data_IF_348652452697
#
_entry.id   IF_348652452697
#
_cell.length_a   1.000
_cell.length_b   1.000
_cell.length_c   1.000
_cell.angle_alpha   90.00
_cell.angle_beta   90.00
_cell.angle_gamma   90.00
#
_symmetry.space_group_name_H-M   'P 1'
#
loop_
_entity.id
_entity.type
_entity.pdbx_description
1 polymer ?
#
# COMPACT_ATOMS: atom_id res chain seq x y z
N UNK A 1 8.24 22.31 9.12
CA UNK A 1 8.91 21.05 8.89
C UNK A 1 9.69 21.28 7.37
N UNK A 2 10.80 20.11 7.36
CA UNK A 2 11.65 20.65 5.83
C UNK A 2 11.29 19.51 5.00
N UNK A 3 10.74 19.88 4.15
CA UNK A 3 10.86 18.59 3.06
C UNK A 3 12.18 18.34 2.35
N UNK A 4 12.25 16.84 2.50
CA UNK A 4 13.40 16.50 1.91
C UNK A 4 13.32 15.94 0.52
N UNK A 5 14.25 15.97 -0.17
CA UNK A 5 14.48 15.08 -1.55
C UNK A 5 15.10 13.98 -1.36
N UNK A 6 14.51 12.89 -1.82
CA UNK A 6 15.03 11.59 -1.97
C UNK A 6 15.87 11.53 -3.15
N UNK A 7 16.89 11.50 -3.44
CA UNK A 7 18.08 11.43 -4.75
C UNK A 7 18.66 10.01 -5.15
N UNK A 8 18.74 10.27 -6.22
CA UNK A 8 19.28 8.67 -6.51
C UNK A 8 20.21 8.86 -7.99
N UNK A 9 21.46 8.48 -8.13
CA UNK A 9 22.28 8.44 -9.77
C UNK A 9 21.50 7.54 -10.10
N UNK A 10 20.97 7.63 -11.26
CA UNK A 10 20.83 6.41 -12.31
C UNK A 10 21.40 6.91 -14.13
N UNK A 11 21.22 6.11 -14.66
CA UNK A 11 22.66 6.78 -15.98
C UNK A 11 23.21 7.57 -16.24
N UNK A 12 23.94 8.05 -14.95
CA UNK A 12 24.97 9.49 -14.75
C UNK A 12 24.11 10.51 -14.37
N UNK A 13 23.28 10.17 -14.24
CA UNK A 13 22.37 11.85 -13.96
C UNK A 13 21.35 11.70 -12.45
N UNK A 14 21.60 12.74 -11.12
CA UNK A 14 20.73 12.59 -10.27
C UNK A 14 18.76 12.50 -10.88
N UNK A 15 18.12 11.57 -10.39
CA UNK A 15 17.05 11.63 -10.15
C UNK A 15 16.08 11.91 -9.47
N UNK A 16 15.31 12.21 -9.11
CA UNK A 16 14.08 12.80 -8.03
C UNK A 16 13.60 11.17 -7.61
N UNK A 17 14.00 10.26 -6.88
CA UNK A 17 12.85 9.24 -6.10
C UNK A 17 11.36 9.60 -5.21
N UNK A 18 11.51 10.48 -4.70
CA UNK A 18 10.60 10.90 -3.71
C UNK A 18 11.05 12.44 -2.88
N UNK A 19 9.64 12.57 -2.09
CA UNK A 19 9.29 13.78 -1.22
C UNK A 19 9.09 13.29 0.02
N UNK A 20 10.11 13.90 1.29
CA UNK A 20 9.91 13.17 2.17
C UNK A 20 9.26 14.00 3.51
N UNK A 21 8.50 14.52 4.05
CA UNK A 21 7.80 15.30 4.87
C UNK A 21 7.93 15.33 6.34
N UNK A 22 7.67 13.83 6.92
CA UNK A 22 8.09 13.68 8.09
C UNK A 22 9.38 13.16 8.39
N UNK A 23 9.53 12.88 10.18
CA UNK A 23 10.91 12.99 10.62
C UNK A 23 11.39 11.92 10.08
N UNK A 24 13.03 11.39 10.15
CA UNK A 24 13.38 10.36 9.91
C UNK A 24 13.13 9.15 10.65
N UNK A 25 13.09 9.45 12.23
CA UNK A 25 12.77 8.41 13.11
C UNK A 25 11.65 8.35 14.02
N UNK A 26 11.31 7.85 15.38
CA UNK A 26 10.58 7.41 16.05
C UNK A 26 9.37 6.96 15.24
N UNK A 27 7.88 7.24 15.34
CA UNK A 27 7.02 6.68 14.58
C UNK A 27 6.72 6.22 13.03
N UNK A 28 7.89 7.17 12.48
CA UNK A 28 7.66 7.68 11.31
C UNK A 28 8.66 6.36 10.34
N UNK A 29 9.84 5.98 11.45
CA UNK A 29 10.92 5.63 10.74
C UNK A 29 10.90 4.03 9.96
N UNK A 30 9.45 3.39 10.40
CA UNK A 30 9.42 2.33 9.29
C UNK A 30 8.79 2.39 8.09
N UNK A 31 7.85 3.31 7.62
CA UNK A 31 7.55 4.31 6.26
C UNK A 31 8.96 5.06 5.81
N UNK A 32 9.69 5.23 6.37
CA UNK A 32 10.91 6.32 5.80
C UNK A 32 11.92 4.83 5.10
N UNK A 33 11.96 3.84 5.94
CA UNK A 33 13.03 2.59 5.91
C UNK A 33 12.89 2.39 4.21
N UNK A 34 11.04 2.31 4.14
CA UNK A 34 10.65 1.75 2.71
C UNK A 34 10.98 2.76 1.44
N UNK A 35 11.00 3.95 1.98
CA UNK A 35 11.73 5.09 1.03
C UNK A 35 13.08 5.15 0.57
N UNK A 36 13.56 4.85 1.79
CA UNK A 36 15.04 4.78 1.85
C UNK A 36 15.34 3.56 1.09
N UNK A 37 15.21 2.57 1.24
CA UNK A 37 15.22 1.36 0.55
C UNK A 37 15.06 1.18 -0.87
N UNK A 38 14.00 1.87 -1.11
CA UNK A 38 13.54 2.47 -2.73
C UNK A 38 14.67 2.86 -3.48
N UNK A 39 15.01 4.20 -3.33
CA UNK A 39 16.40 5.15 -3.34
C UNK A 39 17.31 4.07 -3.21
N UNK A 40 17.56 3.27 -2.60
CA UNK A 40 19.10 2.37 -2.46
C UNK A 40 18.96 1.59 -3.30
N UNK A 41 18.02 0.92 -3.90
CA UNK A 41 17.98 0.34 -5.00
C UNK A 41 18.44 0.67 -5.84
N UNK A 42 18.07 1.90 -6.45
CA UNK A 42 18.20 2.76 -8.37
C UNK A 42 20.04 3.11 -7.82
N UNK A 43 20.48 3.43 -6.80
CA UNK A 43 21.74 3.84 -6.88
C UNK A 43 22.44 2.53 -6.57
N UNK A 44 21.77 1.26 -6.07
CA UNK A 44 22.75 -0.02 -6.22
C UNK A 44 22.54 -0.74 -7.97
N UNK A 45 21.32 -0.35 -8.29
CA UNK A 45 21.78 -0.53 -10.08
C UNK A 45 22.64 0.31 -10.65
N UNK A 46 22.86 1.12 -10.54
CA UNK A 46 23.99 1.94 -11.20
C UNK A 46 25.10 1.98 -10.69
N UNK A 47 25.71 1.45 -9.65
CA UNK A 47 26.30 0.85 -8.71
C UNK A 47 27.19 -0.49 -9.91
N UNK A 48 25.98 -1.44 -9.50
CA UNK A 48 25.90 -2.59 -10.42
C UNK A 48 26.52 -2.73 -12.07
N UNK A 49 25.81 -1.68 -12.86
CA UNK A 49 26.16 -1.50 -14.05
C UNK A 49 27.53 -0.71 -14.08
N UNK A 50 27.90 -0.02 -13.33
CA UNK A 50 29.52 0.51 -13.26
C UNK A 50 30.31 -0.45 -13.17
N UNK A 51 30.16 -1.31 -12.16
CA UNK A 51 30.87 -2.42 -12.28
C UNK A 51 30.84 -4.07 -13.55
N UNK A 52 29.66 -4.03 -13.96
CA UNK A 52 29.37 -4.99 -15.12
C UNK A 52 30.58 -3.93 -16.36
N UNK A 53 29.93 -2.59 -16.68
CA UNK A 53 30.67 -2.33 -17.67
C UNK A 53 32.24 -1.75 -17.75
N UNK A 54 32.84 -2.32 -16.37
CA UNK A 54 34.08 -1.70 -16.36
C UNK A 54 34.70 -3.44 -16.31
N UNK A 55 34.25 -4.55 -16.08
CA UNK A 55 34.62 -5.80 -16.10
C UNK A 55 35.63 -5.91 -17.96
N UNK A 56 36.46 -6.07 -18.06
CA UNK A 56 37.15 -6.30 -19.14
C UNK A 56 37.24 -7.56 -20.08
N UNK A 57 36.87 -8.77 -18.58
CA UNK A 57 36.63 -9.86 -19.00
C UNK A 57 35.47 -10.22 -20.07
N UNK A 58 34.35 -9.69 -20.03
CA UNK A 58 32.85 -9.54 -20.47
C UNK A 58 32.25 -9.13 -22.19
N UNK A 59 32.32 -10.13 -22.52
CA UNK A 59 31.90 -9.67 -23.62
C UNK A 59 30.42 -8.29 -23.78
N UNK A 60 30.54 -7.83 -24.80
CA UNK A 60 29.42 -6.99 -24.79
C UNK A 60 27.93 -6.95 -24.68
N UNK A 61 27.79 -8.87 -24.86
CA UNK A 61 26.48 -9.38 -25.10
C UNK A 61 26.30 -9.74 -23.56
N UNK A 62 27.78 -10.22 -22.83
CA UNK A 62 27.77 -10.55 -21.67
C UNK A 62 27.17 -9.45 -20.61
N UNK A 63 27.80 -8.35 -20.93
CA UNK A 63 27.91 -6.87 -20.29
C UNK A 63 25.93 -6.76 -20.29
N UNK A 64 25.06 -7.61 -21.33
CA UNK A 64 23.76 -6.85 -21.94
C UNK A 64 23.04 -7.77 -21.01
N UNK A 65 23.46 -8.66 -21.21
CA UNK A 65 22.86 -10.49 -19.91
C UNK A 65 22.71 -9.51 -18.89
N UNK A 66 24.00 -9.36 -17.97
CA UNK A 66 23.68 -8.72 -16.34
C UNK A 66 23.57 -7.54 -15.92
N UNK A 67 23.31 -6.59 -16.74
CA UNK A 67 22.89 -5.78 -16.72
C UNK A 67 21.07 -5.89 -16.40
N UNK A 68 20.61 -6.25 -17.63
CA UNK A 68 19.04 -6.74 -17.58
C UNK A 68 19.03 -7.76 -16.40
N UNK A 69 20.01 -8.89 -16.04
CA UNK A 69 19.66 -9.65 -14.43
C UNK A 69 19.77 -8.97 -12.94
N UNK A 70 20.78 -7.85 -13.11
CA UNK A 70 20.88 -6.94 -12.28
C UNK A 70 19.64 -5.96 -12.01
N UNK A 71 19.12 -5.35 -13.28
CA UNK A 71 17.52 -4.97 -13.31
C UNK A 71 17.12 -5.21 -12.69
N UNK A 72 16.36 -6.28 -13.43
CA UNK A 72 15.29 -7.94 -13.17
C UNK A 72 15.38 -7.96 -11.61
N UNK A 73 16.60 -8.34 -10.96
CA UNK A 73 16.69 -8.57 -9.54
C UNK A 73 16.32 -7.20 -8.33
N UNK A 74 16.69 -6.57 -9.25
CA UNK A 74 16.38 -4.74 -7.64
C UNK A 74 14.96 -4.58 -8.37
N UNK A 75 14.06 -4.98 -9.49
CA UNK A 75 12.52 -4.36 -9.52
C UNK A 75 11.82 -5.57 -8.59
N UNK A 76 12.68 -6.89 -8.30
CA UNK A 76 12.32 -7.84 -7.76
C UNK A 76 12.15 -7.58 -5.81
N UNK A 77 13.17 -6.88 -5.92
CA UNK A 77 13.14 -6.12 -4.36
C UNK A 77 12.05 -5.13 -4.37
N UNK A 78 12.21 -4.20 -4.99
CA UNK A 78 10.94 -3.29 -5.43
C UNK A 78 10.09 -3.58 -4.68
N UNK A 79 8.87 -4.53 -5.64
CA UNK A 79 8.28 -5.62 -5.04
C UNK A 79 7.99 -6.29 -3.92
N UNK A 80 9.10 -6.75 -3.12
CA UNK A 80 9.08 -7.02 -2.08
C UNK A 80 8.78 -5.59 -1.11
N UNK A 81 9.32 -4.86 -1.53
CA UNK A 81 9.06 -3.45 -0.86
C UNK A 81 7.66 -3.05 -0.45
N UNK A 82 7.01 -3.08 -1.67
CA UNK A 82 5.49 -2.64 -1.64
C UNK A 82 5.20 -3.77 -0.99
N UNK A 83 4.84 -5.13 -0.81
CA UNK A 83 4.21 -6.09 -0.24
C UNK A 83 4.54 -5.33 1.54
N UNK A 84 6.07 -5.44 1.79
CA UNK A 84 6.23 -4.82 3.20
C UNK A 84 5.38 -3.45 3.80
N UNK A 85 4.84 -2.69 2.63
CA UNK A 85 4.30 -1.50 2.81
C UNK A 85 3.13 -1.48 2.54
N UNK A 86 2.24 -2.57 1.94
CA UNK A 86 0.93 -2.67 2.34
C UNK A 86 0.30 -3.33 3.38
N UNK A 87 1.74 -4.07 4.19
CA UNK A 87 1.42 -4.81 5.47
C UNK A 87 1.33 -4.02 6.45
N UNK A 88 1.98 -2.59 6.03
CA UNK A 88 2.11 -1.84 7.34
C UNK A 88 0.98 -0.59 7.25
N UNK A 89 0.35 -0.49 5.82
CA UNK A 89 -0.69 0.33 5.56
C UNK A 89 -2.02 -1.01 6.06
N UNK A 90 -2.00 -2.09 6.46
CA UNK A 90 -2.89 -2.97 6.68
C UNK A 90 -3.07 -2.67 8.27
N UNK A 91 -2.17 -2.43 9.03
CA UNK A 91 -1.72 -2.17 10.41
C UNK A 91 -1.94 -1.09 10.82
N UNK A 92 -1.51 -0.08 10.18
CA UNK A 92 -2.13 1.43 10.33
C UNK A 92 -3.69 1.67 9.90
N UNK A 93 -4.44 0.69 8.87
CA UNK A 93 -5.47 1.19 9.09
C UNK A 93 -6.64 -0.08 10.32
N UNK A 94 -5.90 -0.82 10.35
CA UNK A 94 -6.65 -1.45 11.42
C UNK A 94 -6.03 -0.75 13.38
N UNK A 95 -5.71 0.09 12.96
CA UNK A 95 -5.25 0.52 14.37
C UNK A 95 -6.26 2.21 13.54
N UNK A 96 -6.13 2.45 13.01
CA UNK A 96 -7.35 3.54 12.40
C UNK A 96 -8.82 3.03 12.85
N UNK A 97 -8.60 2.34 12.82
CA UNK A 97 -10.36 1.51 13.11
C UNK A 97 -10.68 0.90 14.08
N UNK A 98 -9.85 0.89 15.00
CA UNK A 98 -9.79 0.79 16.76
C UNK A 98 -10.18 2.33 17.07
N UNK A 99 -10.02 3.10 16.67
CA UNK A 99 -10.31 4.67 17.24
C UNK A 99 -11.81 5.15 16.82
N UNK A 100 -12.92 4.96 17.99
CA UNK A 100 -14.17 4.62 17.60
C UNK A 100 -14.46 5.93 18.24
N UNK A 101 -15.15 7.30 18.11
CA UNK A 101 -15.79 8.49 18.33
C UNK A 101 -16.43 8.27 19.66
N UNK A 102 -17.35 7.11 19.65
CA UNK A 102 -18.21 6.61 20.15
C UNK A 102 -18.63 5.30 20.54
N UNK A 103 -18.60 5.15 21.75
CA UNK A 103 -18.73 3.88 22.36
C UNK A 103 -19.97 3.15 21.82
N UNK A 104 -20.01 1.68 21.38
CA UNK A 104 -21.07 1.07 21.39
C UNK A 104 -22.08 0.74 22.67
N UNK A 105 -23.42 0.62 22.45
CA UNK A 105 -24.38 0.17 23.48
C UNK A 105 -23.75 -0.51 24.43
N UNK A 106 -23.88 -0.60 25.79
CA UNK A 106 -23.70 -1.89 26.82
C UNK A 106 -24.59 -2.86 26.62
N UNK A 107 -24.07 -4.52 27.33
CA UNK A 107 -25.33 -5.48 27.06
C UNK A 107 -26.29 -5.05 28.16
N UNK A 108 -27.69 -5.15 27.26
CA UNK A 108 -28.62 -5.05 28.10
C UNK A 108 -29.33 -3.54 28.11
N UNK A 109 -28.17 -2.72 27.81
CA UNK A 109 -28.66 -0.86 27.76
C UNK A 109 -29.61 -1.18 26.67
N UNK A 110 -31.42 -1.17 26.87
CA UNK A 110 -32.40 -0.99 26.08
C UNK A 110 -32.92 0.66 26.44
N UNK A 111 -32.66 1.13 27.36
CA UNK A 111 -32.89 2.32 27.77
C UNK A 111 -31.90 3.75 26.69
N UNK A 112 -30.39 3.52 26.81
CA UNK A 112 -30.05 4.58 25.76
C UNK A 112 -30.00 4.09 24.43
N UNK A 113 -30.82 3.30 23.66
CA UNK A 113 -31.49 2.50 22.43
C UNK A 113 -32.55 3.19 22.11
N UNK A 114 -33.75 3.22 23.09
CA UNK A 114 -34.98 3.81 22.74
C UNK A 114 -34.51 5.42 22.58
N UNK A 115 -33.61 6.29 23.41
CA UNK A 115 -33.27 7.59 23.66
C UNK A 115 -32.73 7.95 22.28
N UNK A 116 -31.57 6.96 21.64
CA UNK A 116 -30.91 6.89 20.57
C UNK A 116 -31.68 7.19 19.36
N UNK A 117 -33.05 6.01 19.21
CA UNK A 117 -34.14 6.44 17.88
C UNK A 117 -35.26 7.59 18.13
N UNK A 118 -35.52 7.58 19.21
CA UNK A 118 -36.27 8.89 19.47
C UNK A 118 -35.17 10.41 19.00
N UNK A 119 -34.23 10.43 19.11
CA UNK A 119 -33.01 11.50 18.67
C UNK A 119 -33.07 11.17 16.97
N UNK A 120 -32.74 10.04 16.44
CA UNK A 120 -32.76 9.61 15.07
C UNK A 120 -33.84 9.94 14.19
N UNK A 121 -35.37 9.99 15.02
CA UNK A 121 -36.45 10.19 14.40
C UNK A 121 -36.52 11.81 14.30
N UNK A 122 -35.48 12.36 15.26
CA UNK A 122 -35.65 14.08 15.15
C UNK A 122 -34.79 14.46 14.46
N UNK A 123 -33.65 13.76 14.32
CA UNK A 123 -32.82 14.28 13.12
C UNK A 123 -32.95 13.98 11.54
N UNK A 124 -34.15 12.86 11.20
CA UNK A 124 -34.85 12.32 10.32
C UNK A 124 -35.89 13.58 9.74
N UNK A 125 -36.70 14.03 11.02
CA UNK A 125 -37.08 14.93 10.49
C UNK A 125 -37.05 16.57 10.42
N UNK A 126 -35.79 16.89 10.36
CA UNK A 126 -34.87 17.89 10.30
C UNK A 126 -34.91 17.99 8.67
N UNK A 127 -34.34 19.57 7.93
CA UNK A 127 -34.43 20.18 7.18
C UNK A 127 -32.59 19.13 6.21
N UNK A 128 -32.35 18.43 5.45
CA UNK A 128 -30.85 17.97 5.19
C UNK A 128 -30.51 18.58 5.11
N UNK A 129 -29.74 20.26 4.76
CA UNK A 129 -28.86 20.87 5.51
C UNK A 129 -28.68 21.15 7.12
N UNK A 130 -30.04 21.32 7.61
CA UNK A 130 -29.48 21.64 9.28
C UNK A 130 -29.25 20.54 9.75
N UNK A 131 -29.65 19.15 9.49
CA UNK A 131 -29.33 17.69 10.04
C UNK A 131 -27.63 17.61 9.91
N UNK A 132 -27.36 17.93 8.00
CA UNK A 132 -26.06 17.72 8.24
C UNK A 132 -25.08 18.90 8.85
N UNK A 133 -25.44 20.11 9.05
CA UNK A 133 -24.34 21.50 9.67
C UNK A 133 -25.08 20.67 11.28
N UNK A 134 -25.40 20.15 11.61
CA UNK A 134 -25.47 19.66 13.37
C UNK A 134 -24.67 18.71 13.62
N UNK A 135 -24.76 17.94 12.82
CA UNK A 135 -23.93 16.72 12.88
C UNK A 135 -22.33 16.91 12.41
N UNK A 136 -22.05 17.14 11.91
CA UNK A 136 -20.41 18.17 11.11
C UNK A 136 -20.02 18.76 12.73
N UNK A 137 -21.08 20.13 12.78
CA UNK A 137 -20.47 21.07 13.78
C UNK A 137 -20.28 20.35 15.60
N UNK A 138 -21.37 19.31 15.67
CA UNK A 138 -20.91 18.17 16.58
C UNK A 138 -21.01 19.27 18.13
N UNK A 139 -22.11 20.49 17.96
CA UNK A 139 -23.11 20.87 19.05
C UNK A 139 -23.67 20.36 20.12
N UNK A 140 -24.42 19.31 19.59
CA UNK A 140 -24.97 18.38 19.80
C UNK A 140 -24.17 17.09 19.95
N UNK A 141 -23.60 16.65 20.59
CA UNK A 141 -23.16 15.29 21.13
C UNK A 141 -23.96 14.35 21.00
N UNK A 142 -25.06 14.49 22.07
CA UNK A 142 -26.38 13.14 22.13
C UNK A 142 -26.95 12.87 20.36
N UNK A 143 -26.77 13.61 19.55
CA UNK A 143 -26.93 13.59 18.48
C UNK A 143 -25.94 13.20 17.64
N UNK A 144 -25.12 13.13 17.26
CA UNK A 144 -24.03 13.41 17.01
C UNK A 144 -23.44 10.96 17.30
N UNK A 145 -23.87 11.13 19.00
CA UNK A 145 -23.25 9.84 19.09
C UNK A 145 -24.73 8.76 18.70
N UNK A 146 -26.51 9.55 18.75
CA UNK A 146 -27.40 8.51 18.25
C UNK A 146 -26.92 8.38 16.56
N UNK A 147 -26.42 9.32 15.71
CA UNK A 147 -26.13 9.34 14.31
C UNK A 147 -25.04 8.24 14.03
N UNK A 148 -23.86 8.32 15.28
CA UNK A 148 -22.95 7.07 14.76
C UNK A 148 -23.33 5.90 15.21
N UNK A 149 -24.38 5.59 16.04
CA UNK A 149 -24.22 3.94 16.74
C UNK A 149 -25.55 3.63 16.01
N UNK A 150 -26.68 4.02 15.01
CA UNK A 150 -27.89 3.47 14.67
C UNK A 150 -27.62 3.52 13.08
N UNK A 151 -27.52 2.36 12.42
CA UNK A 151 -27.76 2.17 11.20
C UNK A 151 -28.00 3.96 10.25
N UNK A 152 -27.48 4.01 9.44
CA UNK A 152 -27.76 5.15 8.60
C UNK A 152 -28.92 5.11 8.15
N UNK A 153 -29.53 4.19 7.84
CA UNK A 153 -31.27 3.91 7.26
C UNK A 153 -32.35 4.61 8.39
N UNK A 154 -31.75 5.00 9.24
CA UNK A 154 -32.73 5.21 10.54
C UNK A 154 -32.40 6.95 11.11
N UNK A 155 -31.42 7.24 10.34
CA UNK A 155 -30.78 8.79 10.51
C UNK A 155 -31.32 9.55 9.63
N UNK A 156 -31.07 8.81 8.39
CA UNK A 156 -31.53 9.87 7.17
C UNK A 156 -30.18 10.27 6.25
N UNK A 157 -29.48 9.78 6.57
CA UNK A 157 -27.84 9.91 6.58
C UNK A 157 -27.20 9.25 5.09
N UNK A 158 -26.70 10.04 4.30
CA UNK A 158 -26.00 9.00 3.19
C UNK A 158 -24.95 7.99 3.68
N UNK A 159 -24.42 7.26 3.23
CA UNK A 159 -23.13 6.24 3.48
C UNK A 159 -21.76 7.72 3.91
N UNK A 160 -22.16 8.37 2.56
CA UNK A 160 -20.46 9.20 2.66
C UNK A 160 -20.32 9.94 3.25
N UNK A 161 -21.71 10.71 3.86
CA UNK A 161 -21.87 11.65 5.36
C UNK A 161 -21.20 11.45 6.37
N UNK A 162 -21.92 9.65 6.02
CA UNK A 162 -22.06 9.17 7.82
C UNK A 162 -20.48 9.22 8.10
N UNK A 163 -19.87 8.84 6.40
CA UNK A 163 -18.40 8.53 7.01
C UNK A 163 -17.52 9.55 7.79
N UNK A 164 -18.26 10.63 6.30
CA UNK A 164 -17.72 12.11 6.76
C UNK A 164 -17.88 12.14 8.71
N UNK A 165 -19.28 12.88 8.76
CA UNK A 165 -19.52 12.78 10.24
C UNK A 165 -18.48 11.75 10.99
N UNK A 166 -18.27 10.61 11.04
CA UNK A 166 -17.99 10.04 11.46
C UNK A 166 -16.12 10.63 11.87
N UNK A 167 -15.77 10.92 10.84
CA UNK A 167 -14.22 11.81 10.88
C UNK A 167 -14.06 12.36 11.62
N UNK A 168 -15.17 13.28 11.45
CA UNK A 168 -15.17 14.79 12.34
C UNK A 168 -15.34 14.48 13.81
N UNK A 169 -16.28 13.44 14.07
CA UNK A 169 -16.08 13.14 15.60
C UNK A 169 -15.32 12.10 16.18
N UNK A 170 -14.29 11.77 15.53
CA UNK A 170 -13.14 11.03 15.87
C UNK A 170 -12.11 12.35 16.21
N UNK A 171 -11.86 13.28 15.57
CA UNK A 171 -10.84 14.23 15.45
C UNK A 171 -11.11 15.37 16.38
N UNK A 172 -12.80 15.65 16.93
CA UNK A 172 -13.23 16.32 18.19
C UNK A 172 -12.74 15.25 19.54
N UNK A 173 -13.12 14.42 19.59
CA UNK A 173 -12.43 12.74 20.34
C UNK A 173 -11.36 12.97 20.55
N UNK A 174 -10.78 12.47 19.90
CA UNK A 174 -9.15 12.76 19.46
C UNK A 174 -8.04 13.30 18.82
N UNK A 175 -8.33 14.51 19.63
CA UNK A 175 -7.69 15.19 18.23
C UNK A 175 -6.20 14.87 17.73
N UNK A 176 -5.25 14.49 19.13
CA UNK A 176 -3.72 14.17 18.66
C UNK A 176 -3.72 13.18 18.04
N UNK A 177 -4.47 11.75 18.36
CA UNK A 177 -4.58 10.37 17.52
C UNK A 177 -4.96 10.78 16.26
N UNK A 178 -5.73 11.56 15.83
CA UNK A 178 -6.15 11.79 14.70
C UNK A 178 -5.35 12.75 13.38
N UNK A 179 -4.72 13.33 14.43
CA UNK A 179 -3.38 13.97 13.72
C UNK A 179 -2.39 13.15 13.38
N UNK A 180 -1.81 11.48 14.01
CA UNK A 180 -1.18 11.03 14.24
C UNK A 180 -1.49 9.92 13.19
N UNK A 181 -2.44 9.84 13.03
CA UNK A 181 -3.35 8.47 11.89
C UNK A 181 -3.41 9.25 10.49
N UNK A 182 -3.24 10.91 10.39
CA UNK A 182 -3.46 11.30 9.02
C UNK A 182 -2.08 11.57 8.80
N UNK A 183 -0.82 12.05 9.81
CA UNK A 183 0.57 12.09 9.35
C UNK A 183 0.85 10.74 8.98
N UNK A 184 0.68 10.12 9.09
CA UNK A 184 1.52 8.60 9.46
C UNK A 184 0.81 7.91 7.87
N UNK A 185 -0.83 8.45 7.65
CA UNK A 185 -1.17 8.03 6.37
C UNK A 185 -0.17 8.89 5.19
N UNK A 186 -0.02 10.13 5.28
CA UNK A 186 0.35 10.81 4.72
C UNK A 186 2.23 10.10 4.45
N UNK A 187 2.81 9.81 5.35
CA UNK A 187 4.18 9.26 5.13
C UNK A 187 4.25 7.95 4.20
N UNK A 188 3.02 6.95 4.53
CA UNK A 188 3.14 5.80 3.57
C UNK A 188 2.80 5.89 2.23
N UNK A 189 1.89 7.29 2.32
CA UNK A 189 1.62 7.48 0.49
C UNK A 189 3.05 8.05 -0.05
N UNK A 190 3.89 9.04 0.97
CA UNK A 190 5.04 9.19 0.30
C UNK A 190 6.15 8.37 0.50
N UNK A 191 6.34 7.18 1.27
CA UNK A 191 6.84 6.01 0.85
C UNK A 191 6.55 5.24 -0.43
N UNK A 192 5.20 5.42 -0.50
CA UNK A 192 4.80 4.52 -1.95
C UNK A 192 4.95 5.31 -3.42
N UNK A 193 4.97 6.57 -3.48
CA UNK A 193 5.58 7.21 -4.71
C UNK A 193 7.01 6.95 -4.43
N UNK A 194 7.94 6.83 -3.56
CA UNK A 194 9.71 6.75 -3.77
C UNK A 194 9.55 5.25 -4.12
N UNK A 195 8.82 3.90 -3.89
CA UNK A 195 9.00 2.93 -4.34
C UNK A 195 8.18 2.75 -5.72
N UNK A 196 7.28 3.54 -6.27
CA UNK A 196 6.90 3.80 -7.43
C UNK A 196 7.70 4.66 -8.42
N UNK A 197 8.08 5.58 -8.38
CA UNK A 197 9.20 6.39 -9.06
C UNK A 197 10.56 5.54 -8.99
N UNK A 198 10.74 4.70 -7.72
CA UNK A 198 11.83 3.80 -8.07
C UNK A 198 11.76 2.83 -8.94
N UNK A 199 10.82 2.13 -8.88
CA UNK A 199 10.31 0.95 -10.01
C UNK A 199 10.22 1.53 -11.50
N UNK A 200 9.34 3.10 -11.55
CA UNK A 200 9.39 3.25 -13.10
C UNK A 200 11.02 3.89 -13.36
N UNK A 201 12.03 4.38 -12.34
CA UNK A 201 13.28 4.83 -12.98
C UNK A 201 14.00 3.45 -13.45
N UNK A 202 14.37 2.17 -12.39
CA UNK A 202 15.12 1.13 -13.00
C UNK A 202 14.15 0.52 -14.26
N UNK A 203 12.63 0.30 -14.60
CA UNK A 203 12.27 -0.25 -15.91
C UNK A 203 12.48 0.78 -16.63
N UNK A 204 12.81 1.92 -16.69
CA UNK A 204 13.20 2.92 -17.93
C UNK A 204 14.95 2.91 -18.42
N UNK A 205 15.62 2.42 -17.42
CA UNK A 205 16.95 2.08 -17.93
C UNK A 205 17.08 0.66 -17.92
N UNK A 206 16.42 0.01 -17.91
CA UNK A 206 16.60 -1.89 -18.46
C UNK A 206 15.90 -2.35 -19.31
N UNK A 207 14.93 -1.50 -20.16
CA UNK A 207 14.11 -2.04 -21.59
C UNK A 207 13.74 -3.23 -21.36
N UNK A 208 13.04 -3.66 -20.19
CA UNK A 208 12.25 -4.41 -20.30
C UNK A 208 11.11 -4.91 -20.80
N UNK A 209 10.77 -5.62 -21.58
CA UNK A 209 9.43 -6.23 -22.08
C UNK A 209 7.99 -6.04 -20.68
N UNK A 210 7.18 -5.91 -21.01
CA UNK A 210 5.96 -5.94 -20.11
C UNK A 210 5.63 -7.06 -19.08
N UNK A 211 6.09 -8.18 -19.82
CA UNK A 211 5.85 -9.98 -18.94
C UNK A 211 6.84 -9.80 -18.09
N UNK A 212 8.16 -9.25 -18.33
CA UNK A 212 9.43 -9.87 -17.34
C UNK A 212 9.20 -8.43 -16.22
N UNK A 213 8.55 -7.45 -16.55
CA UNK A 213 8.37 -6.26 -15.53
C UNK A 213 7.12 -6.82 -14.40
N UNK A 214 6.30 -7.50 -15.21
CA UNK A 214 5.09 -7.98 -14.11
C UNK A 214 5.60 -9.45 -13.49
N UNK A 215 6.65 -10.34 -14.08
CA UNK A 215 7.25 -11.13 -13.46
C UNK A 215 8.03 -10.63 -12.38
N UNK A 216 8.98 -9.57 -12.40
CA UNK A 216 9.50 -9.12 -11.33
C UNK A 216 8.54 -8.47 -10.26
N UNK A 217 7.64 -7.61 -10.56
CA UNK A 217 6.84 -7.13 -9.35
C UNK A 217 6.01 -7.95 -8.97
N UNK A 218 5.84 -9.19 -9.19
CA UNK A 218 5.38 -10.30 -8.76
C UNK A 218 3.41 -9.79 -8.29
N UNK A 219 3.13 -10.49 -7.04
CA UNK A 219 1.86 -9.88 -6.68
C UNK A 219 1.51 -8.67 -6.05
N UNK A 220 2.50 -7.41 -6.42
CA UNK A 220 2.58 -6.17 -6.07
C UNK A 220 2.66 -5.13 -7.73
N UNK A 221 2.71 -6.21 -8.55
CA UNK A 221 2.61 -5.68 -10.24
C UNK A 221 1.07 -4.87 -10.42
N UNK A 222 0.12 -4.69 -10.15
CA UNK A 222 -0.92 -3.99 -9.99
C UNK A 222 -0.69 -2.75 -9.43
N UNK A 223 -0.09 -2.72 -8.47
CA UNK A 223 0.02 -1.10 -7.74
C UNK A 223 1.66 -0.76 -8.18
N UNK A 224 2.36 -1.31 -9.13
CA UNK A 224 3.80 -1.15 -9.27
C UNK A 224 3.82 -1.06 -11.06
N UNK A 225 3.30 -1.62 -11.77
CA UNK A 225 3.41 -1.33 -13.38
C UNK A 225 2.44 -0.52 -13.41
N UNK A 226 3.06 0.53 -14.46
CA UNK A 226 1.97 2.34 -14.64
C UNK A 226 1.81 1.90 -16.44
N UNK A 227 0.72 2.84 -16.26
CA UNK A 227 0.56 2.95 -17.90
C UNK A 227 -0.47 1.67 -18.45
N UNK A 228 -0.54 0.64 -18.35
CA UNK A 228 -1.14 -0.41 -18.64
C UNK A 228 -2.33 -0.45 -18.61
N UNK A 229 -3.33 -0.86 -18.64
CA UNK A 229 -4.96 -1.42 -18.19
C UNK A 229 -4.55 -2.35 -16.82
N UNK A 230 -5.17 -2.23 -15.61
CA UNK A 230 -4.91 -3.29 -14.90
C UNK A 230 -5.77 -4.70 -15.65
N UNK A 231 -6.83 -5.45 -16.35
CA UNK A 231 -6.92 -6.43 -16.64
C UNK A 231 -5.62 -6.68 -17.57
N UNK A 232 -4.79 -5.77 -18.33
CA UNK A 232 -3.94 -6.84 -18.90
C UNK A 232 -2.25 -6.98 -17.83
N UNK A 233 -2.13 -6.47 -17.18
CA UNK A 233 -1.38 -6.50 -15.78
C UNK A 233 -2.04 -8.12 -14.95
N UNK A 234 -3.74 -8.31 -14.67
CA UNK A 234 -3.71 -9.26 -14.03
C UNK A 234 -3.61 -10.59 -15.16
N UNK A 235 -4.06 -10.60 -16.42
CA UNK A 235 -3.87 -11.51 -16.99
C UNK A 235 -2.34 -11.99 -17.55
N UNK A 236 -1.23 -11.43 -17.60
CA UNK A 236 0.17 -11.36 -17.43
C UNK A 236 0.01 -12.00 -16.19
N UNK A 237 0.04 -11.40 -14.82
CA UNK A 237 0.20 -12.11 -13.50
C UNK A 237 -0.92 -13.80 -13.14
N UNK A 238 -1.71 -13.87 -14.05
CA UNK A 238 -2.56 -15.16 -14.31
C UNK A 238 -1.64 -16.35 -15.11
N UNK A 239 -1.57 -15.54 -16.17
CA UNK A 239 -0.46 -16.46 -17.17
C UNK A 239 0.79 -17.03 -16.44
N UNK A 240 1.76 -16.36 -15.68
CA UNK A 240 2.69 -16.61 -15.05
C UNK A 240 2.85 -17.65 -14.35
N UNK A 241 1.79 -16.80 -13.44
CA UNK A 241 1.30 -17.88 -12.15
C UNK A 241 0.81 -19.29 -12.57
N UNK A 242 -0.10 -19.37 -13.69
CA UNK A 242 -0.04 -20.42 -14.31
C UNK A 242 0.93 -21.66 -14.85
N UNK A 243 2.22 -20.59 -15.28
CA UNK A 243 3.21 -21.48 -15.92
C UNK A 243 3.74 -22.00 -14.78
N UNK A 244 3.94 -21.17 -13.78
CA UNK A 244 5.10 -21.67 -12.71
C UNK A 244 4.95 -22.41 -12.03
N UNK A 245 3.01 -23.14 -11.65
CA UNK A 245 2.69 -23.93 -11.18
C UNK A 245 2.81 -25.30 -11.75
N UNK A 246 2.80 -24.80 -13.06
CA UNK A 246 2.77 -26.11 -14.68
C UNK A 246 4.77 -27.01 -14.44
N UNK A 247 5.44 -25.97 -14.14
CA UNK A 247 6.86 -26.37 -13.99
C UNK A 247 7.02 -26.74 -12.72
N UNK A 248 6.62 -26.26 -11.04
CA UNK A 248 6.38 -27.07 -9.93
C UNK A 248 5.66 -28.68 -9.89
N UNK A 249 4.25 -28.72 -10.43
CA UNK A 249 4.01 -29.94 -10.84
C UNK A 249 4.64 -30.72 -11.42
N UNK A 250 5.13 -30.50 -12.68
CA UNK A 250 6.12 -31.26 -13.59
C UNK A 250 7.68 -31.90 -13.07
N UNK A 251 7.81 -30.90 -12.18
CA UNK A 251 9.22 -31.00 -11.00
C UNK A 251 9.05 -31.85 -9.85
N UNK A 252 7.59 -31.96 -9.70
CA UNK A 252 7.17 -33.04 -7.96
C UNK A 252 7.10 -34.00 -8.95
N UNK A 253 6.58 -34.48 -10.10
CA UNK A 253 6.79 -35.48 -11.25
C UNK A 253 7.71 -36.23 -11.10
N UNK A 254 8.44 -35.12 -11.96
CA UNK A 254 10.01 -36.30 -11.86
C UNK A 254 10.49 -36.36 -11.10
N UNK A 255 10.41 -36.07 -9.40
CA UNK A 255 11.03 -36.21 -8.74
C UNK A 255 10.56 -37.20 -7.72
N UNK A 256 8.98 -37.18 -8.01
CA UNK A 256 8.54 -39.09 -7.72
C UNK A 256 8.67 -39.83 -8.66
N UNK A 257 8.90 -39.50 -9.97
CA UNK A 257 9.46 -41.04 -10.63
C UNK A 257 10.70 -41.19 -10.22
N UNK A 258 11.92 -40.12 -9.95
CA UNK A 258 13.13 -40.37 -9.68
C UNK A 258 13.22 -41.39 -8.30
N UNK A 259 12.36 -41.24 -7.07
CA UNK A 259 12.15 -41.78 -6.01
C UNK A 259 11.54 -43.49 -6.68
N UNK A 260 10.73 -43.41 -7.46
CA UNK A 260 10.42 -44.72 -7.53
C UNK A 260 11.13 -45.52 -8.56
N UNK A 261 11.88 -45.07 -9.02
CA UNK A 261 12.91 -45.68 -9.83
C UNK A 261 13.87 -46.33 -8.93
N UNK A 262 13.94 -45.45 -7.73
CA UNK A 262 15.48 -45.75 -6.59
C UNK A 262 15.32 -46.99 -6.34
N UNK A 263 13.86 -47.39 -5.40
CA UNK A 263 12.92 -47.74 -4.77
C UNK A 263 12.69 -49.21 -5.41
N UNK A 264 12.63 -49.23 -6.20
CA UNK A 264 12.16 -50.70 -6.84
C UNK A 264 13.92 -51.56 -7.37
N UNK A 265 14.84 -51.35 -6.74
CA UNK A 265 15.68 -51.75 -6.98
C UNK A 265 16.43 -52.47 -5.62
N UNK A 266 15.39 -52.78 -4.92
CA UNK A 266 15.80 -53.72 -3.32
C UNK A 266 15.03 -54.56 -3.31
#
# INVERSE_FOLDING_TARGET
MTVKTLRAVSGGKERIVGLWRHPEDGKFAEAFRFAREARSHVEGLQIAHMNINSDDRLSDSAKAGDRYKAAKERLHFIGQLQRGLDTLRSQHLERASRLTAVPPYRDSDAVSVQIDLALAAQLRAMEPAARNAALLAGTHQVFVNAALRLPRELTGISADWHARVLKEAITRAHPREAQEVEDMSQAIEDAQEAIRVAFDIIQGDSGMSLDDKVDAAGDSAAALVTGVSPGTVERISERLAAQAKAEDDAADEEEQRLRAQIGGQA
#
